data_IF_716817833366
#
_entry.id   IF_716817833366
#
_cell.length_a   1.000
_cell.length_b   1.000
_cell.length_c   1.000
_cell.angle_alpha   90.00
_cell.angle_beta   90.00
_cell.angle_gamma   90.00
#
_symmetry.space_group_name_H-M   'P 1'
#
loop_
_entity.id
_entity.type
_entity.pdbx_description
1 polymer ?
#
# COMPACT_ATOMS: atom_id res chain seq x y z
N UNK A 1 14.03 6.92 10.31
CA UNK A 1 13.57 5.67 9.11
C UNK A 1 12.61 5.65 8.76
N UNK A 2 12.17 5.97 7.15
CA UNK A 2 10.71 5.86 6.86
C UNK A 2 10.74 5.27 5.91
N UNK A 3 10.03 3.98 6.01
CA UNK A 3 9.76 2.70 4.76
C UNK A 3 8.51 3.58 4.10
N UNK A 4 8.29 3.90 3.15
CA UNK A 4 7.33 4.02 2.14
C UNK A 4 6.54 2.53 1.94
N UNK A 5 5.51 2.36 1.83
CA UNK A 5 4.92 1.37 1.58
C UNK A 5 3.32 1.35 0.72
N UNK A 6 3.29 0.64 0.11
CA UNK A 6 1.66 0.42 -0.40
C UNK A 6 1.11 -0.77 -0.60
N UNK A 7 -0.30 -0.73 -0.70
CA UNK A 7 -1.15 -2.01 -0.32
C UNK A 7 -2.01 -2.27 -2.06
N UNK A 8 -2.17 -3.70 -2.21
CA UNK A 8 -2.56 -3.59 -3.51
C UNK A 8 -3.81 -5.10 -2.97
N UNK A 9 -4.81 -4.30 -3.04
CA UNK A 9 -5.79 -5.62 -2.50
C UNK A 9 -7.47 -5.35 -3.20
N UNK A 10 -7.65 -6.23 -3.53
CA UNK A 10 -9.19 -6.51 -4.42
C UNK A 10 -10.75 -6.34 -3.28
N UNK A 11 -9.78 -6.50 -1.90
CA UNK A 11 -11.30 -7.06 -0.80
C UNK A 11 -11.16 -5.54 -0.34
N UNK A 12 -12.22 -5.12 -0.36
CA UNK A 12 -11.90 -3.50 0.42
C UNK A 12 -11.33 -3.47 1.99
N UNK A 13 -12.15 -4.93 2.31
CA UNK A 13 -12.54 -4.60 3.94
C UNK A 13 -11.01 -5.14 4.34
N UNK A 14 -10.33 -6.01 3.69
CA UNK A 14 -8.62 -6.61 3.92
C UNK A 14 -8.08 -5.41 3.41
N UNK A 15 -8.08 -4.38 2.85
CA UNK A 15 -7.14 -3.51 2.67
C UNK A 15 -7.29 -2.47 3.54
N UNK A 16 -8.77 -2.35 4.14
CA UNK A 16 -8.59 -1.23 5.21
C UNK A 16 -8.29 -1.34 6.50
N UNK A 17 -8.06 -2.97 7.12
CA UNK A 17 -7.39 -3.38 7.88
C UNK A 17 -6.03 -3.34 7.69
N UNK A 18 -5.85 -3.50 6.52
CA UNK A 18 -4.14 -3.01 6.39
C UNK A 18 -3.61 -1.78 6.20
N UNK A 19 -4.20 -1.02 5.93
CA UNK A 19 -4.07 0.66 6.02
C UNK A 19 -4.10 1.26 7.21
N UNK A 20 -5.18 0.68 8.28
CA UNK A 20 -4.90 0.79 9.81
C UNK A 20 -3.96 0.48 10.43
N UNK A 21 -2.77 -0.75 9.91
CA UNK A 21 -2.10 -1.17 10.61
C UNK A 21 -0.82 -0.44 10.04
N UNK A 22 -0.83 -0.35 8.85
CA UNK A 22 0.32 0.47 8.86
C UNK A 22 0.27 2.09 8.88
N UNK A 23 -0.93 2.54 9.00
CA UNK A 23 -1.11 4.16 9.38
C UNK A 23 -0.45 4.15 11.46
N UNK A 24 -0.68 2.36 11.84
CA UNK A 24 -0.65 3.26 13.34
C UNK A 24 0.89 2.39 13.31
N UNK A 25 2.03 2.22 12.41
CA UNK A 25 3.43 1.47 12.16
C UNK A 25 3.99 2.80 12.33
N UNK A 26 4.56 3.99 13.01
CA UNK A 26 5.36 4.74 13.15
C UNK A 26 6.68 4.79 11.46
N UNK A 27 7.18 3.83 11.65
CA UNK A 27 8.13 3.39 10.26
C UNK A 27 7.77 3.19 9.09
N UNK A 28 6.36 3.24 8.98
CA UNK A 28 5.76 3.07 7.38
C UNK A 28 5.35 4.12 7.16
N UNK A 29 5.02 4.96 6.11
CA UNK A 29 4.34 5.45 5.46
C UNK A 29 3.26 4.96 3.85
N UNK A 30 2.43 5.15 4.44
CA UNK A 30 1.46 4.33 3.49
C UNK A 30 1.34 5.20 1.85
N UNK A 31 1.77 4.89 0.97
CA UNK A 31 1.70 6.31 -0.13
C UNK A 31 0.26 5.85 -0.94
N UNK A 32 -0.25 4.52 -1.12
CA UNK A 32 -1.70 4.35 -1.03
C UNK A 32 -1.95 2.87 -1.35
N UNK A 33 -3.54 3.00 -1.29
CA UNK A 33 -4.20 1.76 -1.27
C UNK A 33 -4.70 1.23 -3.00
N UNK A 34 -4.64 0.42 -3.61
CA UNK A 34 -5.06 0.57 -4.83
C UNK A 34 -5.90 -1.51 -4.95
N UNK A 35 -6.92 -1.26 -5.79
CA UNK A 35 -7.49 -2.50 -5.91
C UNK A 35 -7.09 -3.13 -6.78
N UNK A 36 -6.35 -2.86 -7.76
CA UNK A 36 -5.38 -3.88 -8.62
C UNK A 36 -3.51 -3.48 -9.31
N UNK A 37 -3.55 -4.50 -9.07
CA UNK A 37 -2.30 -4.15 -9.96
C UNK A 37 -1.99 -3.17 -11.14
N UNK A 38 -2.61 -2.95 -11.94
CA UNK A 38 -2.88 -2.23 -13.02
C UNK A 38 -2.87 -0.42 -12.28
N UNK A 39 -3.80 -0.64 -11.59
CA UNK A 39 -3.80 0.80 -10.89
C UNK A 39 -2.60 1.16 -10.44
N UNK A 40 -1.91 0.44 -9.24
CA UNK A 40 -0.96 0.36 -8.55
C UNK A 40 0.74 0.73 -9.49
N UNK A 41 0.46 0.37 -10.55
CA UNK A 41 1.27 0.45 -11.81
C UNK A 41 2.07 2.12 -12.44
N UNK A 42 0.90 2.56 -12.50
CA UNK A 42 0.84 4.15 -12.69
C UNK A 42 1.44 4.98 -11.32
N UNK A 43 0.67 4.16 -10.85
CA UNK A 43 0.99 5.59 -9.30
C UNK A 43 2.58 5.14 -8.70
N UNK A 44 2.49 3.73 -8.95
CA UNK A 44 4.05 3.33 -8.39
C UNK A 44 4.80 4.01 -9.36
N UNK A 45 5.07 4.17 -10.51
CA UNK A 45 6.08 4.35 -11.40
C UNK A 45 6.60 5.75 -10.83
N UNK A 46 6.00 7.10 -10.33
CA UNK A 46 6.20 8.59 -10.25
C UNK A 46 6.64 8.09 -8.34
N UNK A 47 5.88 6.87 -7.43
CA UNK A 47 6.04 7.40 -6.29
C UNK A 47 6.34 6.01 -5.79
N UNK A 48 7.48 5.66 -6.28
CA UNK A 48 8.63 3.87 -5.81
C UNK A 48 8.25 3.80 -4.37
N UNK A 49 8.10 2.50 -4.06
CA UNK A 49 8.33 2.46 -2.65
C UNK A 49 9.14 1.22 -2.40
N UNK A 50 9.28 0.93 -0.95
CA UNK A 50 10.05 -0.22 -0.59
C UNK A 50 9.42 -1.25 -0.19
N UNK A 51 8.22 -1.38 0.09
CA UNK A 51 7.74 -2.32 0.55
C UNK A 51 6.07 -2.61 0.68
N UNK A 52 5.67 -3.20 -0.68
CA UNK A 52 4.21 -4.13 -1.20
C UNK A 52 4.07 -4.90 -0.37
N UNK A 53 2.07 -4.61 0.27
CA UNK A 53 1.32 -5.60 0.83
C UNK A 53 0.64 -6.10 -0.09
N UNK A 54 0.70 -7.22 -0.68
CA UNK A 54 -0.11 -7.96 -2.01
C UNK A 54 -1.06 -9.13 -1.92
N UNK A 55 -2.31 -8.62 -1.64
CA UNK A 55 -3.41 -9.69 -1.24
C UNK A 55 -3.62 -10.21 -2.79
N UNK A 56 -4.07 -11.23 -3.51
CA UNK A 56 -4.12 -11.93 -4.63
C UNK A 56 -5.67 -12.64 -4.71
#
# INVERSE_FOLDING_TARGET
>A
MTIHCAIIDDEPLAAGLLKSYAEKTPFLHLVGTYGSALEAMKELREHPVQLLFLDI
#
